data_IF_986459363338
#
_entry.id   IF_986459363338
#
_cell.length_a   1.000
_cell.length_b   1.000
_cell.length_c   1.000
_cell.angle_alpha   90.00
_cell.angle_beta   90.00
_cell.angle_gamma   90.00
#
_symmetry.space_group_name_H-M   'P 1'
#
loop_
_entity.id
_entity.type
_entity.pdbx_description
1 polymer ?
#
# COMPACT_ATOMS: atom_id res chain seq x y z
N UNK A 1 -14.80 -29.57 11.70
CA UNK A 1 -14.77 -29.60 12.71
C UNK A 1 -14.16 -28.08 13.50
N UNK A 2 -15.07 -27.66 14.26
CA UNK A 2 -15.39 -26.74 15.00
C UNK A 2 -14.21 -26.27 15.83
N UNK A 3 -13.79 -24.94 15.57
CA UNK A 3 -12.69 -24.10 15.78
C UNK A 3 -13.51 -23.42 17.08
N UNK A 4 -13.16 -23.84 18.71
CA UNK A 4 -13.75 -22.80 19.53
C UNK A 4 -13.30 -21.04 19.56
N UNK A 5 -14.72 -20.32 19.56
CA UNK A 5 -14.76 -18.96 20.28
C UNK A 5 -14.30 -18.76 21.60
N UNK A 6 -13.09 -18.44 21.74
CA UNK A 6 -12.36 -18.78 23.56
C UNK A 6 -13.52 -17.13 24.14
N UNK A 7 -14.16 -17.27 24.72
CA UNK A 7 -14.38 -15.85 25.51
C UNK A 7 -13.05 -15.93 25.97
N UNK A 8 -12.13 -14.81 25.50
CA UNK A 8 -10.84 -14.81 26.46
C UNK A 8 -8.96 -14.56 25.98
N UNK A 9 -9.59 -14.57 24.63
CA UNK A 9 -7.67 -14.36 23.48
C UNK A 9 -8.14 -13.16 23.16
N UNK A 10 -6.47 -12.20 23.62
CA UNK A 10 -6.84 -10.93 23.06
C UNK A 10 -5.45 -11.18 22.24
N UNK A 11 -6.41 -11.52 20.70
CA UNK A 11 -5.73 -11.62 19.53
C UNK A 11 -6.02 -10.68 18.32
N UNK A 12 -5.43 -10.15 18.17
CA UNK A 12 -5.57 -8.91 16.82
C UNK A 12 -4.56 -9.44 15.55
N UNK A 13 -5.52 -9.15 14.46
CA UNK A 13 -5.23 -8.86 13.02
C UNK A 13 -3.85 -7.99 13.11
N UNK A 14 -2.88 -8.56 12.84
CA UNK A 14 -1.46 -7.57 12.39
C UNK A 14 -0.97 -7.83 10.99
N UNK A 15 -0.72 -6.84 10.40
CA UNK A 15 -0.31 -6.83 8.98
C UNK A 15 1.10 -5.53 8.88
N UNK A 16 2.33 -6.13 8.80
CA UNK A 16 3.64 -6.08 8.60
C UNK A 16 4.08 -5.73 7.20
N UNK A 17 4.14 -4.36 6.59
CA UNK A 17 4.63 -3.82 5.50
C UNK A 17 5.80 -4.78 5.06
N UNK A 18 6.21 -4.96 3.81
CA UNK A 18 7.11 -5.68 3.47
C UNK A 18 8.48 -4.76 3.25
N UNK A 19 8.38 -3.47 3.32
CA UNK A 19 9.65 -2.79 2.58
C UNK A 19 9.16 -1.46 4.03
N UNK A 20 8.61 -0.48 3.22
CA UNK A 20 8.28 0.71 4.17
C UNK A 20 6.78 1.44 4.14
N UNK A 21 6.50 2.48 4.99
CA UNK A 21 5.09 2.85 4.58
C UNK A 21 4.49 4.25 3.54
N UNK A 22 5.76 3.79 2.46
CA UNK A 22 5.43 4.50 1.46
C UNK A 22 4.68 4.10 0.05
N UNK A 23 4.20 5.01 -0.65
CA UNK A 23 3.84 4.19 -1.98
C UNK A 23 5.02 3.55 -2.89
N UNK A 24 4.88 2.82 -3.85
CA UNK A 24 5.91 1.71 -4.72
C UNK A 24 6.82 3.18 -5.50
N UNK A 25 7.91 2.73 -5.76
CA UNK A 25 8.14 3.83 -6.37
C UNK A 25 7.52 3.98 -7.80
N UNK A 26 7.81 5.79 -8.15
CA UNK A 26 7.07 6.32 -9.14
C UNK A 26 5.59 6.49 -9.19
N UNK A 27 4.94 6.33 -7.56
CA UNK A 27 3.94 6.69 -7.38
C UNK A 27 3.84 8.02 -6.03
N UNK A 28 4.65 8.80 -5.74
CA UNK A 28 4.29 9.66 -5.27
C UNK A 28 4.05 11.11 -5.70
N UNK A 29 3.12 11.69 -5.24
CA UNK A 29 2.77 12.41 -5.99
C UNK A 29 2.37 13.83 -5.27
N UNK A 30 3.45 14.47 -4.32
CA UNK A 30 3.44 15.51 -3.83
C UNK A 30 3.84 16.34 -4.71
N UNK A 31 3.44 18.07 -4.54
CA UNK A 31 3.46 18.84 -4.86
C UNK A 31 4.78 19.74 -5.63
N UNK A 32 5.88 19.30 -5.35
CA UNK A 32 7.19 19.13 -5.53
C UNK A 32 8.40 17.88 -6.17
N UNK A 33 7.55 17.17 -6.05
CA UNK A 33 8.06 15.91 -6.33
C UNK A 33 8.62 16.07 -7.89
N UNK A 34 9.67 15.68 -8.64
CA UNK A 34 10.00 15.72 -9.62
C UNK A 34 9.18 14.03 -10.76
N UNK A 35 7.85 13.91 -10.53
CA UNK A 35 7.38 12.18 -10.81
C UNK A 35 6.59 12.57 -12.06
N UNK A 36 6.72 11.71 -13.05
CA UNK A 36 6.16 11.59 -14.20
C UNK A 36 4.31 11.32 -13.98
N UNK A 37 3.54 12.23 -13.91
CA UNK A 37 1.78 12.04 -13.79
C UNK A 37 1.28 11.39 -15.12
N UNK A 38 0.49 10.92 -14.77
CA UNK A 38 -0.62 10.32 -15.98
C UNK A 38 -1.06 11.56 -16.62
N UNK A 39 -0.49 11.65 -18.01
CA UNK A 39 -1.11 12.67 -18.53
C UNK A 39 -1.70 11.36 -19.64
N UNK A 40 -3.09 12.25 -19.57
CA UNK A 40 -4.62 11.29 -20.55
C UNK A 40 -5.18 12.11 -21.10
N UNK A 41 -4.40 13.27 -21.51
CA UNK A 41 -5.15 14.55 -22.48
C UNK A 41 -4.36 13.87 -24.04
N UNK A 42 -5.63 13.68 -25.11
CA UNK A 42 -4.81 13.20 -26.43
C UNK A 42 -4.12 14.48 -27.38
N UNK A 43 -4.46 15.51 -26.58
CA UNK A 43 -3.96 16.80 -27.53
C UNK A 43 -2.68 17.08 -26.79
N UNK A 44 -2.15 16.96 -25.43
CA UNK A 44 -1.05 17.23 -25.40
C UNK A 44 0.52 16.52 -25.35
N UNK A 45 1.37 16.71 -25.50
CA UNK A 45 2.70 15.84 -25.50
C UNK A 45 2.71 14.68 -24.70
N UNK A 46 3.41 13.99 -24.61
CA UNK A 46 3.65 12.74 -23.73
C UNK A 46 2.87 12.14 -22.87
N UNK A 47 1.52 11.84 -24.05
CA UNK A 47 0.44 11.13 -23.56
C UNK A 47 1.56 9.57 -22.80
N UNK A 48 0.73 9.20 -21.96
CA UNK A 48 1.65 8.10 -20.84
C UNK A 48 0.41 6.86 -20.45
N UNK A 49 -0.63 7.06 -20.46
CA UNK A 49 -1.63 6.37 -19.97
C UNK A 49 -1.65 4.84 -20.17
N UNK A 50 -1.06 3.84 -20.93
CA UNK A 50 -1.02 2.80 -21.07
C UNK A 50 0.71 2.17 -20.00
N UNK A 51 1.83 3.26 -20.32
CA UNK A 51 2.99 2.78 -19.42
C UNK A 51 2.28 3.06 -18.39
N UNK A 52 1.95 3.71 -17.33
CA UNK A 52 1.59 4.13 -16.18
C UNK A 52 0.53 2.98 -15.29
N UNK A 53 -0.05 2.70 -16.25
CA UNK A 53 -1.43 1.38 -16.30
C UNK A 53 -0.23 0.10 -16.04
N UNK A 54 0.98 -0.09 -16.70
CA UNK A 54 1.81 -1.16 -17.08
C UNK A 54 2.39 -1.10 -15.72
N UNK A 55 3.09 -0.32 -14.87
CA UNK A 55 3.84 0.55 -14.11
C UNK A 55 3.39 0.11 -12.26
N UNK A 56 1.64 0.32 -12.79
CA UNK A 56 0.72 0.63 -11.37
C UNK A 56 0.63 -1.35 -11.25
N UNK A 57 0.42 -2.39 -12.29
CA UNK A 57 0.67 -3.75 -12.27
C UNK A 57 1.77 -4.59 -11.82
N UNK A 58 2.65 -3.92 -12.76
CA UNK A 58 4.36 -4.25 -11.86
C UNK A 58 4.33 -4.34 -10.41
N UNK A 59 4.46 -3.03 -10.32
CA UNK A 59 4.18 -2.80 -9.00
C UNK A 59 2.71 -3.76 -7.91
N UNK A 60 1.99 -3.71 -8.21
CA UNK A 60 0.73 -4.78 -7.55
C UNK A 60 0.91 -6.41 -7.51
N UNK A 61 1.74 -6.69 -8.58
CA UNK A 61 2.17 -8.06 -9.03
C UNK A 61 3.23 -8.23 -7.90
N UNK A 62 4.33 -7.44 -8.01
CA UNK A 62 5.26 -7.48 -6.74
C UNK A 62 4.95 -7.58 -5.48
N UNK A 63 4.20 -7.30 -4.82
CA UNK A 63 3.67 -6.75 -3.65
C UNK A 63 2.57 -7.95 -3.38
N UNK A 64 2.00 -8.29 -4.26
CA UNK A 64 1.05 -9.17 -4.05
C UNK A 64 1.18 -10.77 -3.86
N UNK A 65 2.88 -11.29 -4.55
CA UNK A 65 3.90 -11.97 -4.62
C UNK A 65 4.52 -12.27 -3.23
N UNK A 66 4.19 -11.35 -2.51
CA UNK A 66 4.79 -11.69 -0.88
C UNK A 66 3.57 -11.66 0.15
N UNK A 67 2.27 -11.33 -0.43
CA UNK A 67 1.06 -11.66 0.36
C UNK A 67 0.04 -12.70 0.26
N UNK A 68 -0.12 -13.44 1.21
CA UNK A 68 -1.13 -14.58 1.45
C UNK A 68 -2.17 -14.71 0.33
N UNK A 69 -2.77 -13.43 -0.34
CA UNK A 69 -4.11 -13.53 -0.63
C UNK A 69 -3.95 -12.25 -1.67
N UNK A 70 -5.05 -12.18 -2.51
CA UNK A 70 -5.33 -11.27 -4.23
C UNK A 70 -6.02 -10.03 -3.16
N UNK A 71 -5.26 -9.42 -1.95
CA UNK A 71 -5.59 -8.06 -1.30
C UNK A 71 -4.05 -7.16 -1.24
N UNK A 72 -4.08 -6.09 -1.93
CA UNK A 72 -3.17 -5.80 -1.64
C UNK A 72 -3.32 -4.01 -0.67
N UNK A 73 -2.58 -3.53 -0.13
CA UNK A 73 -2.92 -2.02 0.53
C UNK A 73 -1.37 -1.92 0.26
N UNK A 74 -1.74 -0.27 -0.13
CA UNK A 74 -0.46 0.77 -1.03
C UNK A 74 -0.90 1.46 0.59
N UNK A 75 -0.18 2.36 1.15
CA UNK A 75 0.36 3.43 1.98
C UNK A 75 0.69 4.56 1.12
N UNK A 76 -0.56 5.32 0.14
CA UNK A 76 -0.34 6.25 -0.81
C UNK A 76 0.06 7.62 -0.08
N UNK A 77 1.05 7.37 0.56
CA UNK A 77 1.70 8.90 1.75
C UNK A 77 3.22 8.77 2.23
N UNK A 78 3.90 9.42 2.71
CA UNK A 78 4.81 9.42 3.37
C UNK A 78 4.99 10.63 4.28
N UNK A 79 6.14 10.57 4.90
CA UNK A 79 6.17 11.72 5.72
C UNK A 79 5.82 13.30 5.65
N UNK A 80 5.11 13.78 6.05
CA UNK A 80 4.51 15.32 6.14
C UNK A 80 4.41 15.65 4.52
N UNK A 81 3.34 14.30 4.02
CA UNK A 81 2.75 14.51 2.66
C UNK A 81 1.39 15.02 2.89
N UNK A 82 0.83 15.14 1.49
CA UNK A 82 -0.69 15.99 1.26
C UNK A 82 -0.14 17.15 1.33
N UNK A 83 0.33 18.18 1.31
CA UNK A 83 0.78 20.05 1.46
C UNK A 83 -0.06 20.22 0.88
N UNK A 84 -0.74 18.90 -0.52
CA UNK A 84 -1.61 19.79 -1.89
C UNK A 84 -1.90 18.79 -2.11
N UNK A 85 -3.10 18.28 -0.92
CA UNK A 85 -3.60 16.95 -1.55
C UNK A 85 -4.49 16.61 -2.80
N UNK A 86 -4.45 17.70 -3.49
CA UNK A 86 -5.20 17.65 -5.02
C UNK A 86 -4.33 16.86 -6.21
N UNK A 87 -3.12 17.09 -5.84
CA UNK A 87 -1.73 16.48 -6.73
C UNK A 87 -2.21 14.89 -6.33
N UNK A 88 -2.41 14.39 -5.01
CA UNK A 88 -2.54 13.01 -4.91
C UNK A 88 -3.35 12.42 -5.20
N UNK A 89 -4.90 13.10 -4.96
CA UNK A 89 -6.26 12.70 -5.49
C UNK A 89 -6.35 12.60 -7.19
N UNK A 90 -5.74 13.57 -7.78
CA UNK A 90 -5.86 13.59 -8.99
C UNK A 90 -5.14 12.57 -9.99
N UNK A 91 -4.13 12.19 -9.46
CA UNK A 91 -3.31 10.76 -10.29
C UNK A 91 -4.18 9.56 -9.18
N UNK A 92 -4.44 9.69 -8.56
CA UNK A 92 -4.76 8.57 -7.80
C UNK A 92 -6.20 8.04 -8.46
N UNK A 93 -6.89 9.10 -8.86
CA UNK A 93 -8.92 9.00 -9.68
C UNK A 93 -8.19 8.28 -11.08
N UNK A 94 -6.93 9.54 -11.88
CA UNK A 94 -6.59 8.49 -12.92
C UNK A 94 -6.43 7.38 -12.81
N UNK A 95 -5.42 7.03 -11.87
CA UNK A 95 -5.30 5.06 -12.02
C UNK A 95 -6.06 5.01 -11.68
N UNK A 96 -7.09 5.42 -10.82
CA UNK A 96 -8.19 3.94 -10.27
C UNK A 96 -8.65 3.98 -11.53
N UNK A 97 -9.43 4.79 -12.36
CA UNK A 97 -10.26 4.92 -13.75
C UNK A 97 -9.41 3.49 -14.88
N UNK A 98 -8.13 4.12 -15.26
CA UNK A 98 -7.59 3.61 -16.18
C UNK A 98 -6.89 1.97 -15.79
N UNK A 99 -6.71 1.65 -14.71
CA UNK A 99 -6.32 0.65 -14.24
C UNK A 99 -7.61 -0.39 -14.34
N UNK A 100 -8.42 0.34 -13.37
CA UNK A 100 -10.14 -0.52 -13.85
C UNK A 100 -11.07 -0.97 -14.80
N UNK A 101 -10.66 0.26 -16.19
CA UNK A 101 -10.76 0.25 -17.68
C UNK A 101 -9.91 -1.18 -18.33
N UNK A 102 -8.74 -1.07 -17.66
CA UNK A 102 -7.82 -1.97 -18.18
C UNK A 102 -8.31 -3.51 -18.00
N UNK A 103 -8.45 -4.11 -16.28
CA UNK A 103 -9.42 -5.12 -15.92
C UNK A 103 -8.37 -6.07 -15.31
N UNK A 104 -6.82 -5.73 -15.63
CA UNK A 104 -5.61 -6.97 -14.74
C UNK A 104 -5.80 -7.46 -13.53
N UNK A 105 -6.00 -5.63 -13.02
CA UNK A 105 -6.50 -5.64 -11.31
C UNK A 105 -7.40 -4.84 -11.20
N UNK A 106 -8.06 -4.86 -9.84
CA UNK A 106 -9.06 -3.63 -9.61
C UNK A 106 -8.24 -2.77 -8.31
N UNK A 107 -8.38 -1.79 -8.89
CA UNK A 107 -7.90 -0.79 -7.77
C UNK A 107 -9.24 -0.11 -6.98
N UNK A 108 -9.21 0.61 -5.91
CA UNK A 108 -10.39 1.38 -5.21
C UNK A 108 -9.03 2.41 -4.19
N UNK A 109 -10.01 3.67 -3.81
CA UNK A 109 -10.21 4.07 -2.53
C UNK A 109 -10.18 3.09 -1.04
N UNK A 110 -9.46 3.12 -0.42
CA UNK A 110 -9.74 1.93 0.79
C UNK A 110 -9.32 2.96 2.05
N UNK A 111 -9.25 2.03 3.28
CA UNK A 111 -8.59 2.48 4.50
C UNK A 111 -7.99 1.13 4.75
N UNK A 112 -7.71 1.19 5.99
CA UNK A 112 -7.05 0.06 6.83
C UNK A 112 -7.66 -1.20 7.34
N UNK A 113 -9.12 -0.68 7.97
CA UNK A 113 -10.32 -0.89 8.11
C UNK A 113 -11.11 -2.07 7.41
N UNK A 114 -11.23 -0.85 5.95
CA UNK A 114 -11.86 -1.79 5.13
C UNK A 114 -10.91 -2.98 3.96
N UNK A 115 -9.46 -2.93 4.24
CA UNK A 115 -8.18 -3.66 3.57
C UNK A 115 -8.74 -5.15 4.41
N UNK A 116 -8.64 -4.96 5.90
CA UNK A 116 -8.72 -5.89 6.92
C UNK A 116 -9.67 -7.04 7.04
N UNK A 117 -11.07 -5.78 6.88
CA UNK A 117 -12.33 -6.87 6.39
C UNK A 117 -12.02 -7.94 5.35
N UNK A 118 -12.08 -6.94 4.03
CA UNK A 118 -11.69 -8.15 2.36
C UNK A 118 -10.64 -9.01 3.14
N UNK A 119 -9.74 -8.99 3.83
CA UNK A 119 -8.41 -9.96 4.09
C UNK A 119 -9.47 -11.27 5.12
N UNK A 120 -10.49 -10.52 6.38
CA UNK A 120 -11.06 -11.67 7.04
C UNK A 120 -11.91 -12.55 6.33
N UNK A 121 -12.88 -11.75 5.32
CA UNK A 121 -13.80 -12.22 4.27
C UNK A 121 -13.12 -13.27 3.33
N UNK A 122 -11.92 -13.26 3.15
CA UNK A 122 -11.02 -14.20 2.36
C UNK A 122 -10.63 -15.74 2.90
N UNK A 123 -11.34 -15.96 4.01
CA UNK A 123 -11.22 -17.30 4.60
C UNK A 123 -9.81 -17.99 4.56
N UNK A 124 -8.90 -16.93 4.64
CA UNK A 124 -7.45 -18.22 4.58
C UNK A 124 -7.16 -18.12 6.00
N UNK A 125 -6.05 -19.14 6.07
CA UNK A 125 -5.42 -19.74 7.76
C UNK A 125 -4.36 -18.63 7.68
N UNK A 126 -4.27 -17.80 9.33
CA UNK A 126 -3.08 -16.53 9.00
C UNK A 126 -2.36 -17.51 10.37
N UNK A 127 -0.91 -16.99 10.20
CA UNK A 127 0.44 -17.55 10.70
C UNK A 127 -0.22 -16.92 12.64
N UNK A 128 -0.27 -17.94 13.75
CA UNK A 128 -0.24 -16.93 14.95
C UNK A 128 1.32 -16.65 15.30
N UNK A 129 1.06 -15.40 15.01
CA UNK A 129 2.18 -14.32 16.61
C UNK A 129 2.34 -14.49 17.40
N UNK A 130 2.95 -15.34 18.37
CA UNK A 130 2.94 -16.05 19.42
C UNK A 130 4.30 -14.49 20.34
N UNK A 131 3.73 -13.93 21.62
CA UNK A 131 4.41 -13.47 22.86
C UNK A 131 5.48 -14.71 23.28
N UNK A 132 6.33 -15.38 22.73
CA UNK A 132 7.06 -16.10 24.06
C UNK A 132 8.06 -14.97 24.86
N UNK A 133 8.09 -15.02 26.00
CA UNK A 133 8.46 -14.32 26.69
C UNK A 133 10.10 -13.56 26.75
N UNK A 134 10.18 -14.17 25.20
CA UNK A 134 11.86 -13.55 25.20
C UNK A 134 11.83 -13.00 23.43
N UNK A 135 10.93 -12.72 22.89
CA UNK A 135 10.73 -11.95 21.63
C UNK A 135 10.03 -10.89 21.06
N UNK A 136 10.68 -9.82 22.29
CA UNK A 136 10.24 -8.59 22.39
C UNK A 136 10.36 -8.23 20.97
N UNK A 137 9.96 -7.46 19.62
CA UNK A 137 10.65 -6.96 19.07
C UNK A 137 11.16 -5.18 18.81
N UNK A 138 12.32 -5.60 19.09
CA UNK A 138 13.28 -4.50 19.38
C UNK A 138 13.55 -4.16 17.60
N UNK A 139 12.52 -2.83 17.38
CA UNK A 139 13.38 -2.18 16.08
C UNK A 139 14.52 -1.11 16.13
N UNK A 140 15.26 -1.43 15.50
CA UNK A 140 16.36 -0.86 15.29
C UNK A 140 16.35 0.28 14.30
N UNK A 141 16.19 1.23 14.38
CA UNK A 141 16.67 2.14 13.07
C UNK A 141 17.75 3.06 13.65
N UNK A 142 18.79 3.37 12.98
CA UNK A 142 20.11 4.00 13.03
C UNK A 142 19.84 5.59 12.60
N UNK A 143 19.48 6.41 14.11
CA UNK A 143 20.26 7.69 14.41
C UNK A 143 21.51 8.02 14.18
N UNK A 144 22.28 8.26 13.15
CA UNK A 144 23.59 9.21 13.58
C UNK A 144 23.12 10.50 13.98
N UNK A 145 23.31 10.72 15.63
CA UNK A 145 23.34 12.00 15.89
C UNK A 145 24.47 13.27 15.74
N UNK A 146 24.59 13.49 14.36
CA UNK A 146 25.85 15.19 14.45
C UNK A 146 25.99 15.35 15.30
N UNK A 147 26.43 15.81 16.59
CA UNK A 147 26.51 16.40 17.48
C UNK A 147 27.31 18.11 16.77
N UNK A 148 26.67 19.11 16.25
CA UNK A 148 27.02 20.39 15.99
C UNK A 148 28.09 20.76 17.54
N UNK A 149 29.33 20.99 17.53
CA UNK A 149 29.96 22.11 18.34
C UNK A 149 29.20 23.17 18.80
#
# INVERSE_FOLDING_TARGET
MTSLKCFGSLQIFANAFPVHYIPPSGFQFEVNDDIVPVQDDPLLFYYNVKDRVNDFIVAVIAQANVTPINHVMWTMSDEFQYQYAETWFKQMDKLIHYVNLDGRVNALYSTPSLYTDAKNTANSSWPLKKMIISREFFAFSGFKLFRKL
#
